data_IF_745951571168
#
_entry.id   IF_745951571168
#
_cell.length_a   1.000
_cell.length_b   1.000
_cell.length_c   1.000
_cell.angle_alpha   90.00
_cell.angle_beta   90.00
_cell.angle_gamma   90.00
#
_symmetry.space_group_name_H-M   'P 1'
#
loop_
_entity.id
_entity.type
_entity.pdbx_description
1 polymer ?
#
# COMPACT_ATOMS: atom_id res chain seq x y z
N UNK A 1 3.06 -14.96 10.92
CA UNK A 1 3.37 -13.81 11.41
C UNK A 1 2.01 -13.24 12.01
N UNK A 2 2.39 -12.98 12.81
CA UNK A 2 1.12 -12.05 14.23
C UNK A 2 1.99 -11.03 14.68
N UNK A 3 1.22 -9.92 15.03
CA UNK A 3 1.07 -8.91 16.03
C UNK A 3 0.63 -8.95 17.13
N UNK A 4 0.86 -9.28 18.04
CA UNK A 4 0.37 -9.46 19.51
C UNK A 4 -0.12 -8.60 20.32
N UNK A 5 0.99 -7.56 20.56
CA UNK A 5 0.80 -6.15 21.39
C UNK A 5 1.01 -5.32 20.31
N UNK A 6 0.12 -3.80 20.69
CA UNK A 6 0.62 -2.66 20.20
C UNK A 6 0.44 -1.94 21.08
N UNK A 7 1.82 -0.95 21.22
CA UNK A 7 1.42 0.47 22.09
C UNK A 7 1.54 1.90 21.47
N UNK A 8 1.26 2.66 21.60
CA UNK A 8 1.13 3.92 21.30
C UNK A 8 0.72 4.83 22.02
N UNK A 9 1.31 6.35 21.95
CA UNK A 9 1.70 7.43 22.55
C UNK A 9 1.58 8.78 21.49
N UNK A 10 0.33 9.40 21.85
CA UNK A 10 -0.09 10.77 21.47
C UNK A 10 0.36 10.29 19.47
N UNK A 11 -0.13 9.64 19.13
CA UNK A 11 -0.32 9.45 17.88
C UNK A 11 -1.27 9.34 16.86
N UNK A 12 -1.41 10.76 16.18
CA UNK A 12 -2.99 11.04 15.63
C UNK A 12 -3.99 11.91 17.14
N UNK A 13 -5.15 11.32 16.67
CA UNK A 13 -5.85 10.93 18.10
C UNK A 13 -6.28 10.59 19.33
N UNK A 14 -4.82 8.94 18.76
CA UNK A 14 -4.98 8.12 20.68
C UNK A 14 -3.44 8.96 21.03
N UNK A 15 -4.36 9.35 22.82
CA UNK A 15 -3.42 9.52 23.31
C UNK A 15 -2.32 8.59 24.28
N UNK A 16 -2.88 7.66 24.53
CA UNK A 16 -2.46 5.98 24.81
C UNK A 16 -3.15 5.36 24.50
N UNK A 17 -2.47 4.30 24.08
CA UNK A 17 -3.39 2.71 23.51
C UNK A 17 -2.18 1.51 24.41
N UNK A 18 -2.49 0.97 24.45
CA UNK A 18 -1.66 -0.60 25.34
C UNK A 18 -2.66 -1.68 24.49
N UNK A 19 -2.55 -2.25 23.68
CA UNK A 19 -3.74 -3.08 23.13
C UNK A 19 -3.03 -4.90 22.95
N UNK A 20 -3.58 -6.19 23.24
CA UNK A 20 -3.54 -7.56 22.89
C UNK A 20 -4.42 -7.63 21.50
N UNK A 21 -3.77 -8.78 20.58
CA UNK A 21 -4.76 -9.17 19.96
C UNK A 21 -4.63 -10.62 20.16
N UNK A 22 -5.75 -11.22 18.87
CA UNK A 22 -6.07 -12.70 18.91
C UNK A 22 -5.23 -12.72 17.59
N UNK A 23 -5.29 -14.01 17.48
CA UNK A 23 -3.90 -14.46 16.09
C UNK A 23 -4.92 -14.53 14.81
N UNK A 24 -6.34 -13.87 14.42
CA UNK A 24 -6.84 -14.30 13.73
C UNK A 24 -7.92 -12.59 13.31
N UNK A 25 -8.98 -12.59 14.04
CA UNK A 25 -9.69 -11.48 13.84
C UNK A 25 -9.69 -10.35 14.75
N UNK A 26 -9.54 -9.41 14.63
CA UNK A 26 -9.53 -8.31 15.85
C UNK A 26 -10.60 -7.15 15.16
N UNK A 27 -11.47 -6.85 15.75
CA UNK A 27 -12.60 -6.03 15.51
C UNK A 27 -12.68 -4.52 16.36
N UNK A 28 -12.86 -3.62 15.51
CA UNK A 28 -12.80 -2.59 16.21
C UNK A 28 -14.11 -1.92 16.05
N UNK A 29 -15.21 -1.49 16.85
CA UNK A 29 -16.42 -0.89 16.38
C UNK A 29 -16.74 0.82 17.24
N UNK A 30 -17.01 1.45 16.30
CA UNK A 30 -17.39 2.95 17.03
C UNK A 30 -17.74 3.87 16.22
N UNK A 31 -18.33 5.18 16.23
CA UNK A 31 -18.55 5.97 15.55
C UNK A 31 -17.52 5.98 14.66
N UNK A 32 -17.99 7.28 13.70
CA UNK A 32 -16.79 7.72 12.84
C UNK A 32 -15.74 9.16 13.78
N UNK A 33 -14.62 9.22 13.20
CA UNK A 33 -13.54 9.83 13.94
C UNK A 33 -13.13 9.39 15.72
N UNK A 34 -13.71 8.45 15.81
CA UNK A 34 -13.25 8.00 17.23
C UNK A 34 -12.05 7.33 17.72
N UNK A 35 -11.10 7.64 15.88
CA UNK A 35 -10.02 6.55 15.95
C UNK A 35 -9.86 5.49 15.33
N UNK A 36 -10.32 4.81 14.98
CA UNK A 36 -10.28 3.36 14.45
C UNK A 36 -9.32 3.18 13.43
N UNK A 37 -9.56 4.05 12.06
CA UNK A 37 -8.16 4.69 11.00
C UNK A 37 -7.23 4.68 11.57
N UNK A 38 -7.03 5.68 13.06
CA UNK A 38 -5.83 6.18 13.37
C UNK A 38 -4.74 5.22 13.66
N UNK A 39 -5.88 3.72 14.21
CA UNK A 39 -5.25 2.29 15.05
C UNK A 39 -4.16 1.71 14.18
N UNK A 40 -5.07 2.09 12.58
CA UNK A 40 -4.52 0.49 11.36
C UNK A 40 -4.06 1.37 10.51
N UNK A 41 -3.81 2.52 10.78
CA UNK A 41 -2.55 3.66 10.12
C UNK A 41 -1.57 3.23 11.17
N UNK A 42 -1.52 3.49 12.40
CA UNK A 42 -0.81 3.01 13.37
C UNK A 42 0.57 1.68 13.25
N UNK A 43 -0.58 0.51 12.54
CA UNK A 43 0.13 -0.56 12.70
C UNK A 43 0.74 -0.85 10.88
N UNK A 44 -0.04 0.18 9.97
CA UNK A 44 0.54 0.24 8.63
C UNK A 44 2.10 0.46 8.52
N UNK A 45 1.83 2.14 9.68
CA UNK A 45 3.28 2.95 9.96
C UNK A 45 4.09 1.91 10.16
N UNK A 46 4.03 0.91 11.11
CA UNK A 46 5.13 -0.21 11.40
C UNK A 46 6.00 -1.15 10.26
N UNK A 47 4.80 -0.90 9.32
CA UNK A 47 4.89 -2.32 8.26
C UNK A 47 5.55 -1.38 7.09
N UNK A 48 5.64 0.17 6.92
CA UNK A 48 6.24 1.01 5.65
C UNK A 48 6.55 1.98 6.17
N UNK A 49 6.79 2.11 7.24
CA UNK A 49 7.86 3.14 7.86
C UNK A 49 7.21 4.62 7.59
N UNK A 50 5.79 4.74 7.47
CA UNK A 50 5.11 6.06 6.70
C UNK A 50 3.76 5.67 7.40
N UNK A 51 3.11 6.73 7.47
CA UNK A 51 1.54 7.01 7.76
C UNK A 51 1.15 6.40 6.42
N UNK A 52 -0.44 5.56 6.27
CA UNK A 52 -1.08 5.32 4.62
C UNK A 52 -1.21 6.87 4.41
N UNK A 53 -2.11 7.86 5.19
CA UNK A 53 -2.84 8.91 4.93
C UNK A 53 -1.88 10.34 4.83
N UNK A 54 -1.04 10.09 5.73
CA UNK A 54 -0.07 11.65 6.05
C UNK A 54 1.43 11.74 5.73
N UNK A 55 2.05 12.06 4.82
CA UNK A 55 3.14 11.58 4.36
C UNK A 55 4.37 12.52 5.41
N UNK A 56 3.81 13.15 5.75
CA UNK A 56 4.45 14.54 6.65
C UNK A 56 4.54 14.17 8.45
N UNK A 57 5.49 13.52 9.09
CA UNK A 57 6.14 12.32 10.05
C UNK A 57 5.41 13.33 11.26
N UNK A 58 5.69 14.69 11.49
CA UNK A 58 5.17 15.72 12.00
C UNK A 58 3.81 15.83 12.44
N UNK A 59 3.04 15.86 11.44
CA UNK A 59 1.35 15.86 11.64
C UNK A 59 0.87 14.41 11.95
N UNK A 60 1.61 13.51 12.20
CA UNK A 60 1.11 12.15 12.98
C UNK A 60 1.24 12.43 14.17
N UNK A 61 1.83 13.35 15.20
CA UNK A 61 1.95 13.61 16.33
C UNK A 61 0.83 14.44 16.77
N UNK A 62 0.05 14.09 18.06
CA UNK A 62 -0.92 14.66 18.72
C UNK A 62 -0.99 16.24 18.57
N UNK A 63 -1.26 17.33 18.55
CA UNK A 63 -1.09 18.80 18.57
C UNK A 63 -0.58 19.24 19.31
N UNK A 64 -0.98 19.15 20.51
CA UNK A 64 -0.35 19.43 21.66
C UNK A 64 0.89 18.75 22.38
N UNK A 65 1.39 18.23 21.57
CA UNK A 65 2.63 17.29 21.84
C UNK A 65 4.05 17.37 21.14
N UNK A 66 4.98 17.20 21.36
CA UNK A 66 6.21 17.24 20.78
C UNK A 66 6.33 15.77 20.50
N UNK A 67 6.11 14.50 20.88
CA UNK A 67 6.42 13.25 20.31
C UNK A 67 5.85 12.37 20.16
N UNK A 68 5.52 11.31 19.17
CA UNK A 68 5.15 10.14 19.18
C UNK A 68 5.35 9.07 19.14
N UNK A 69 5.22 8.21 19.53
CA UNK A 69 5.89 6.53 19.71
C UNK A 69 4.66 5.41 19.72
N UNK A 70 5.13 5.11 18.36
CA UNK A 70 4.25 3.31 18.42
C UNK A 70 5.40 2.37 18.06
N UNK A 71 4.71 0.86 18.89
CA UNK A 71 5.72 -0.07 19.62
C UNK A 71 4.80 -1.62 19.18
N UNK A 72 5.26 -2.35 18.37
CA UNK A 72 4.46 -3.42 17.93
C UNK A 72 5.48 -4.43 18.56
N UNK A 73 4.88 -5.48 19.35
CA UNK A 73 5.61 -6.45 19.43
C UNK A 73 5.08 -7.92 18.55
N UNK A 74 5.55 -8.50 17.80
CA UNK A 74 5.15 -9.83 16.77
C UNK A 74 5.87 -10.90 17.00
N UNK A 75 5.09 -11.43 16.49
CA UNK A 75 5.33 -12.89 16.45
C UNK A 75 6.08 -13.78 14.77
N UNK A 76 7.11 -13.84 14.82
CA UNK A 76 7.31 -14.31 12.90
C UNK A 76 7.45 -15.50 12.75
N UNK A 77 6.96 -16.04 13.96
CA UNK A 77 6.15 -17.59 13.72
C UNK A 77 7.51 -18.76 14.07
N UNK A 78 8.61 -18.29 13.88
CA UNK A 78 10.36 -19.00 13.89
C UNK A 78 9.81 -20.02 15.23
N UNK A 79 10.58 -21.25 15.09
CA UNK A 79 10.92 -22.63 16.28
C UNK A 79 11.77 -22.03 17.43
N UNK A 80 12.39 -20.55 17.39
CA UNK A 80 13.30 -20.58 18.31
C UNK A 80 12.45 -20.00 19.53
N UNK A 81 13.16 -20.10 20.88
CA UNK A 81 12.40 -19.00 22.13
C UNK A 81 12.40 -17.23 21.63
N UNK A 82 13.08 -17.17 20.76
CA UNK A 82 12.80 -15.90 20.40
C UNK A 82 12.04 -15.17 19.34
N UNK A 83 11.19 -15.59 19.31
CA UNK A 83 10.13 -15.54 17.47
C UNK A 83 9.84 -14.05 18.37
N UNK A 84 9.72 -13.57 19.17
CA UNK A 84 8.93 -12.30 19.84
C UNK A 84 10.27 -11.35 19.50
N UNK A 85 9.62 -9.99 18.61
CA UNK A 85 10.75 -9.03 18.15
C UNK A 85 9.57 -7.70 18.10
N UNK A 86 10.56 -6.93 18.69
CA UNK A 86 9.78 -5.48 19.49
C UNK A 86 10.42 -4.65 17.66
N UNK A 87 9.01 -4.03 17.22
CA UNK A 87 9.42 -3.51 16.30
C UNK A 87 8.68 -1.87 16.58
N UNK A 88 9.52 -1.09 16.66
CA UNK A 88 9.34 0.88 17.37
C UNK A 88 9.37 1.20 16.09
N UNK A 89 9.05 2.91 16.31
CA UNK A 89 9.03 4.35 16.18
C UNK A 89 8.80 5.06 16.66
N UNK A 90 9.77 6.21 16.78
CA UNK A 90 9.89 7.40 16.95
C UNK A 90 9.62 8.83 16.68
N UNK A 91 8.99 9.68 16.68
CA UNK A 91 8.45 10.61 15.78
C UNK A 91 8.69 11.65 16.97
N UNK A 92 9.92 12.72 16.36
CA UNK A 92 9.71 13.97 17.46
C UNK A 92 9.53 15.09 16.39
N UNK A 93 8.82 16.27 16.74
CA UNK A 93 9.17 17.54 15.69
C UNK A 93 10.55 17.60 15.46
N UNK A 94 10.52 18.31 14.14
CA UNK A 94 11.68 19.19 13.72
C UNK A 94 13.20 17.89 13.77
N UNK A 95 13.11 16.35 13.99
CA UNK A 95 14.49 16.29 14.31
C UNK A 95 13.64 14.27 13.15
N UNK A 96 14.64 13.92 12.53
CA UNK A 96 15.03 12.47 11.67
C UNK A 96 13.94 11.51 12.94
N UNK A 97 12.87 10.68 12.08
CA UNK A 97 12.44 9.82 13.12
C UNK A 97 13.89 8.59 13.45
N UNK A 98 13.13 7.86 14.46
CA UNK A 98 14.15 6.92 15.03
C UNK A 98 13.02 5.30 15.03
N UNK A 99 13.78 4.46 14.08
CA UNK A 99 12.78 3.35 13.63
C UNK A 99 13.90 2.28 13.84
N UNK A 100 13.29 1.12 14.68
CA UNK A 100 14.17 0.17 15.67
C UNK A 100 13.36 -1.38 15.47
N UNK A 101 14.32 -2.47 15.40
CA UNK A 101 14.08 -3.53 15.55
C UNK A 101 14.59 -4.31 16.63
N UNK A 102 13.93 -4.33 17.94
CA UNK A 102 14.52 -4.95 18.84
C UNK A 102 15.55 -3.57 19.38
N UNK A 103 16.69 -4.10 19.82
CA UNK A 103 17.67 -2.80 20.52
C UNK A 103 18.11 -2.31 19.15
N UNK A 104 17.76 -2.22 18.03
CA UNK A 104 19.26 -2.38 16.79
C UNK A 104 18.31 -1.00 16.11
N UNK A 105 19.08 0.41 15.91
CA UNK A 105 18.34 1.29 14.80
C UNK A 105 18.43 0.90 13.41
N UNK A 106 17.63 1.11 12.45
CA UNK A 106 17.83 0.79 11.29
C UNK A 106 18.57 2.15 10.50
N UNK A 107 19.77 2.09 9.90
CA UNK A 107 20.82 2.76 9.01
C UNK A 107 19.78 3.25 7.91
N UNK A 108 19.58 2.39 7.05
CA UNK A 108 18.45 2.59 6.20
C UNK A 108 17.02 2.77 6.15
N UNK A 109 15.76 2.99 5.80
CA UNK A 109 14.84 2.39 6.04
C UNK A 109 14.41 1.14 5.15
N UNK A 110 14.38 1.56 3.90
CA UNK A 110 14.65 0.38 3.26
C UNK A 110 14.57 -1.31 3.89
N UNK A 111 15.69 -1.47 4.56
CA UNK A 111 15.98 -2.58 5.05
C UNK A 111 14.97 -3.11 5.55
N UNK A 112 14.22 -2.28 6.24
CA UNK A 112 12.56 -2.51 6.88
C UNK A 112 11.18 -3.08 5.83
N UNK A 113 11.44 -2.85 4.80
CA UNK A 113 10.29 -2.96 3.80
C UNK A 113 10.54 -3.99 3.88
N UNK A 114 9.24 -4.32 3.71
CA UNK A 114 8.96 -6.56 3.27
C UNK A 114 9.51 -7.23 4.51
N UNK A 115 9.81 -6.92 5.92
CA UNK A 115 9.65 -7.58 6.67
C UNK A 115 8.46 -8.12 7.14
N UNK A 116 7.26 -6.88 7.38
CA UNK A 116 6.61 -7.18 7.75
C UNK A 116 5.46 -7.17 6.62
N UNK A 117 5.00 -8.14 5.84
CA UNK A 117 3.91 -8.02 4.58
C UNK A 117 2.39 -7.55 5.19
N UNK A 118 1.75 -6.74 4.51
CA UNK A 118 0.86 -6.02 5.11
C UNK A 118 0.18 -5.07 4.20
N UNK A 119 -1.59 -5.62 4.14
CA UNK A 119 -2.22 -5.35 2.86
C UNK A 119 -3.20 -4.58 3.69
N UNK A 120 -3.42 -3.14 3.03
CA UNK A 120 -4.61 -2.08 3.63
C UNK A 120 -5.43 -2.09 2.34
N UNK A 121 -7.00 -2.07 3.11
CA UNK A 121 -8.23 -1.67 2.22
C UNK A 121 -8.68 -0.40 2.78
N UNK A 122 -8.81 0.82 2.21
CA UNK A 122 -9.07 2.04 3.09
C UNK A 122 -10.28 2.61 1.89
N UNK A 123 -11.46 3.41 2.18
CA UNK A 123 -12.07 4.40 1.23
C UNK A 123 -11.12 5.36 0.35
N UNK A 124 -9.80 5.32 0.59
CA UNK A 124 -8.75 6.05 -0.31
C UNK A 124 -8.60 5.14 -1.57
N UNK A 125 -9.20 4.02 -1.34
CA UNK A 125 -7.99 2.84 -2.55
C UNK A 125 -9.11 3.15 -3.74
N UNK A 126 -10.27 4.09 -3.57
CA UNK A 126 -11.08 4.54 -5.01
C UNK A 126 -10.16 5.53 -5.58
N UNK A 127 -8.91 5.94 -5.18
CA UNK A 127 -7.63 7.06 -5.93
C UNK A 127 -7.21 5.56 -7.19
N UNK A 128 -7.58 4.43 -7.10
CA UNK A 128 -6.65 3.77 -7.81
C UNK A 128 -7.67 3.69 -9.18
N UNK A 129 -9.02 4.32 -9.03
CA UNK A 129 -10.25 4.61 -10.41
C UNK A 129 -9.95 5.59 -10.50
N UNK A 130 -10.54 6.66 -9.75
CA UNK A 130 -11.10 8.06 -10.07
C UNK A 130 -9.50 9.06 -10.57
N UNK A 131 -7.78 8.47 -10.18
CA UNK A 131 -7.27 9.17 -10.02
C UNK A 131 -6.09 8.72 -11.64
N UNK A 132 -4.81 9.50 -11.84
CA UNK A 132 -4.22 9.24 -12.62
C UNK A 132 -3.64 8.23 -12.39
N UNK A 133 -2.72 7.84 -13.40
CA UNK A 133 -1.96 6.19 -13.80
C UNK A 133 -0.54 6.10 -12.53
N UNK A 134 -0.26 7.46 -11.74
CA UNK A 134 0.80 7.66 -10.85
C UNK A 134 -0.13 6.34 -9.11
N UNK A 135 -0.78 6.88 -9.43
CA UNK A 135 -1.83 5.90 -7.69
C UNK A 135 -1.95 4.07 -8.36
N UNK A 136 -1.93 4.15 -9.31
CA UNK A 136 -2.23 3.00 -9.99
C UNK A 136 -0.19 2.18 -10.41
N UNK A 137 0.55 3.12 -10.23
CA UNK A 137 2.02 2.53 -10.67
C UNK A 137 1.97 2.30 -8.94
N UNK A 138 2.14 3.39 -8.13
CA UNK A 138 1.88 3.15 -6.65
C UNK A 138 1.54 1.86 -6.17
N UNK A 139 0.58 1.01 -6.36
CA UNK A 139 -0.16 0.41 -5.67
C UNK A 139 0.83 -0.79 -6.38
N UNK A 140 1.21 -1.17 -7.71
CA UNK A 140 2.29 -2.08 -7.97
C UNK A 140 3.38 -2.04 -7.84
N UNK A 141 4.41 -0.75 -7.06
CA UNK A 141 5.69 -0.49 -6.27
C UNK A 141 5.59 -1.08 -5.01
N UNK A 142 4.03 -0.53 -4.36
CA UNK A 142 3.78 -1.07 -2.75
C UNK A 142 3.70 -2.42 -2.57
N UNK A 143 3.17 -3.38 -3.96
CA UNK A 143 3.06 -4.86 -3.77
C UNK A 143 4.81 -5.29 -3.73
N UNK A 144 5.22 -5.05 -5.01
CA UNK A 144 6.55 -5.41 -5.41
C UNK A 144 7.92 -5.43 -4.37
N UNK A 145 7.34 -4.39 -3.82
CA UNK A 145 8.78 -3.71 -2.90
C UNK A 145 8.41 -4.76 -1.53
N UNK A 146 8.01 -5.27 -1.49
CA UNK A 146 7.31 -6.08 0.06
C UNK A 146 7.84 -7.54 -0.39
N UNK A 147 8.45 -7.62 -1.45
CA UNK A 147 8.49 -9.20 -1.38
C UNK A 147 9.91 -9.06 -2.27
N UNK A 148 10.17 -7.98 -3.00
CA UNK A 148 11.49 -7.58 -4.13
C UNK A 148 12.04 -6.42 -3.82
N UNK A 149 13.49 -6.71 -2.67
CA UNK A 149 14.48 -5.63 -1.93
C UNK A 149 14.79 -5.28 -3.24
N UNK A 150 15.35 -5.54 -4.11
CA UNK A 150 16.39 -5.23 -5.58
C UNK A 150 15.15 -4.12 -6.39
N UNK A 151 13.94 -4.56 -6.58
CA UNK A 151 12.92 -3.76 -7.03
C UNK A 151 13.10 -2.38 -6.51
N UNK A 152 12.75 -1.79 -5.44
CA UNK A 152 12.58 -1.12 -4.57
C UNK A 152 14.03 -0.53 -4.37
N UNK A 153 15.14 -0.81 -4.65
CA UNK A 153 16.36 0.11 -5.06
C UNK A 153 16.43 0.18 -6.33
N UNK A 154 16.22 -0.33 -7.74
CA UNK A 154 16.19 0.09 -8.73
C UNK A 154 15.47 0.80 -8.52
N UNK A 155 14.13 1.15 -8.40
CA UNK A 155 12.92 1.87 -8.04
C UNK A 155 13.36 3.33 -7.24
N UNK A 156 14.02 3.81 -6.21
CA UNK A 156 14.46 4.86 -5.65
C UNK A 156 15.59 5.32 -6.53
N UNK A 157 16.40 4.89 -7.44
CA UNK A 157 17.37 5.21 -8.07
C UNK A 157 17.05 5.91 -9.38
N UNK A 158 16.04 5.17 -10.36
CA UNK A 158 15.48 5.69 -11.26
C UNK A 158 14.70 6.71 -10.97
N UNK A 159 14.03 7.19 -10.00
CA UNK A 159 13.09 8.05 -9.56
C UNK A 159 14.31 9.20 -9.24
N UNK A 160 15.54 8.82 -8.53
CA UNK A 160 16.45 9.98 -8.35
C UNK A 160 17.24 10.42 -9.73
N UNK A 161 17.40 9.93 -10.63
CA UNK A 161 17.86 9.53 -11.88
C UNK A 161 16.73 10.96 -12.41
N UNK A 162 15.59 10.20 -12.77
CA UNK A 162 14.31 11.04 -13.54
C UNK A 162 14.62 12.51 -12.78
N UNK A 163 14.35 12.61 -11.54
CA UNK A 163 14.54 14.22 -11.00
C UNK A 163 15.73 14.77 -11.24
N UNK A 164 17.10 14.15 -11.71
CA UNK A 164 17.89 14.88 -12.08
C UNK A 164 17.96 15.24 -13.53
N UNK A 165 17.16 14.41 -14.46
CA UNK A 165 16.81 14.32 -15.57
C UNK A 165 16.16 15.84 -16.11
N UNK A 166 14.96 16.14 -15.26
CA UNK A 166 13.91 16.77 -15.49
C UNK A 166 14.47 18.40 -14.74
N UNK A 167 15.47 18.01 -13.78
CA UNK A 167 16.31 19.70 -13.22
C UNK A 167 17.07 20.02 -14.21
N UNK A 168 17.76 18.96 -15.21
CA UNK A 168 18.42 19.44 -16.70
C UNK A 168 17.70 20.02 -17.38
N UNK A 169 16.57 19.06 -17.77
CA UNK A 169 15.59 19.94 -18.96
C UNK A 169 15.32 21.07 -18.79
N UNK A 170 14.84 21.38 -17.66
CA UNK A 170 14.08 22.62 -17.04
C UNK A 170 15.48 23.74 -16.75
N UNK A 171 16.45 23.55 -17.05
CA UNK A 171 17.80 24.34 -16.83
C UNK A 171 17.90 24.90 -17.84
N UNK A 172 17.56 24.31 -19.45
CA UNK A 172 18.07 24.63 -20.34
C UNK A 172 16.76 24.58 -21.33
N UNK A 173 15.40 24.77 -20.89
CA UNK A 173 14.26 25.17 -21.18
C UNK A 173 13.99 26.15 -22.40
N UNK A 174 14.84 27.41 -21.69
CA UNK A 174 15.22 28.75 -22.52
C UNK A 174 15.72 28.68 -23.42
N UNK A 175 17.28 27.78 -23.21
CA UNK A 175 18.21 27.28 -24.21
C UNK A 175 18.33 26.14 -24.83
N UNK A 176 17.63 25.21 -25.30
CA UNK A 176 17.68 24.07 -25.54
C UNK A 176 18.90 23.99 -26.79
N UNK A 177 19.18 24.78 -27.07
CA UNK A 177 20.75 24.66 -27.80
C UNK A 177 22.25 24.52 -27.23
N UNK A 178 22.15 24.94 -25.86
CA UNK A 178 23.14 24.75 -25.13
C UNK A 178 23.19 23.54 -24.09
N UNK A 179 21.91 22.53 -24.35
CA UNK A 179 21.80 21.74 -23.46
C UNK A 179 23.06 20.45 -23.56
N UNK A 180 23.61 20.18 -22.90
CA UNK A 180 24.91 19.37 -22.62
C UNK A 180 24.35 17.71 -23.25
N UNK A 181 24.48 17.96 -24.48
CA UNK A 181 23.98 16.21 -25.28
C UNK A 181 24.82 14.90 -24.12
N UNK A 182 25.61 15.40 -23.73
CA UNK A 182 26.68 13.91 -23.13
C UNK A 182 26.25 13.72 -21.78
N UNK A 183 25.92 14.46 -20.92
CA UNK A 183 25.32 15.15 -19.50
C UNK A 183 23.84 14.14 -19.35
N UNK A 184 22.87 14.58 -20.63
CA UNK A 184 21.98 13.47 -20.57
C UNK A 184 22.47 11.96 -21.11
N UNK A 185 22.84 11.63 -22.33
CA UNK A 185 23.27 10.65 -22.28
C UNK A 185 23.54 9.45 -20.99
N UNK A 186 24.69 10.39 -20.34
CA UNK A 186 24.76 9.20 -19.04
C UNK A 186 24.04 8.57 -17.79
N UNK A 187 22.96 9.81 -17.88
CA UNK A 187 22.03 10.17 -16.90
C UNK A 187 21.13 8.73 -17.64
N UNK A 188 20.10 9.10 -19.01
CA UNK A 188 20.16 8.26 -19.62
C UNK A 188 19.92 6.59 -19.55
N UNK A 189 21.14 6.22 -19.90
CA UNK A 189 22.15 5.09 -19.87
C UNK A 189 21.62 4.47 -18.23
N UNK A 190 22.24 5.31 -17.16
CA UNK A 190 21.22 4.69 -16.26
C UNK A 190 20.16 4.63 -15.79
N UNK A 191 19.56 5.27 -16.11
CA UNK A 191 17.78 5.46 -16.44
C UNK A 191 17.28 4.19 -17.05
N UNK A 192 17.52 3.48 -18.19
CA UNK A 192 17.64 2.59 -18.91
C UNK A 192 18.04 1.06 -18.30
N UNK A 193 19.31 1.17 -17.69
CA UNK A 193 19.21 -0.28 -16.34
C UNK A 193 18.50 -0.31 -15.37
N UNK A 194 17.72 0.51 -14.73
CA UNK A 194 16.73 0.91 -13.96
C UNK A 194 15.59 0.54 -14.30
N UNK A 195 15.04 1.02 -15.50
CA UNK A 195 13.79 1.39 -15.82
C UNK A 195 13.05 -0.59 -16.57
N UNK A 196 14.65 -1.25 -16.83
CA UNK A 196 14.37 -2.94 -17.59
C UNK A 196 13.83 -3.87 -16.61
N UNK A 197 14.58 -3.62 -15.06
CA UNK A 197 14.62 -3.90 -14.44
C UNK A 197 13.50 -3.83 -13.94
N UNK A 198 12.78 -2.40 -13.67
CA UNK A 198 11.47 -2.50 -12.88
C UNK A 198 10.24 -3.35 -13.99
N UNK A 199 10.73 -2.76 -15.62
CA UNK A 199 9.52 -3.34 -16.26
C UNK A 199 9.46 -4.88 -16.35
N UNK A 200 10.35 -5.60 -16.27
CA UNK A 200 10.47 -7.19 -15.96
C UNK A 200 9.50 -7.70 -14.54
N UNK A 201 9.90 -6.83 -13.57
CA UNK A 201 9.28 -6.96 -12.47
C UNK A 201 7.83 -6.93 -12.06
N UNK A 202 7.52 -6.09 -12.96
CA UNK A 202 6.10 -5.47 -12.94
C UNK A 202 5.34 -6.09 -14.09
N UNK A 203 6.01 -6.81 -15.05
CA UNK A 203 5.20 -7.44 -15.70
C UNK A 203 5.33 -8.79 -15.14
N UNK A 204 5.96 -9.59 -14.58
CA UNK A 204 6.02 -10.94 -14.07
C UNK A 204 4.70 -10.67 -12.88
N UNK A 205 5.07 -9.85 -12.23
CA UNK A 205 4.03 -9.52 -11.05
C UNK A 205 2.51 -9.34 -11.74
N UNK A 206 2.12 -9.08 -12.92
CA UNK A 206 0.53 -8.56 -13.04
C UNK A 206 0.25 -9.83 -13.42
N UNK A 207 1.36 -10.93 -14.53
CA UNK A 207 1.44 -12.63 -14.76
C UNK A 207 1.14 -13.03 -13.45
N UNK A 208 1.35 -13.34 -12.85
CA UNK A 208 0.96 -14.02 -11.18
C UNK A 208 -0.08 -13.40 -10.60
N UNK A 209 -0.12 -12.44 -10.29
CA UNK A 209 -1.50 -11.75 -9.74
C UNK A 209 -2.51 -11.41 -10.15
N UNK A 210 -2.74 -11.73 -11.62
CA UNK A 210 -3.92 -11.34 -12.20
C UNK A 210 -5.35 -13.06 -11.71
N UNK A 211 -4.96 -14.11 -11.84
CA UNK A 211 -5.53 -14.89 -11.29
C UNK A 211 -6.18 -14.78 -9.99
N UNK A 212 -5.22 -14.71 -9.01
CA UNK A 212 -5.54 -14.59 -7.58
C UNK A 212 -6.95 -12.90 -7.82
N UNK A 213 -6.34 -12.17 -7.92
CA UNK A 213 -7.29 -11.01 -8.62
C UNK A 213 -8.86 -11.29 -8.71
N UNK A 214 -8.47 -12.02 -10.25
CA UNK A 214 -9.47 -12.56 -11.08
C UNK A 214 -10.68 -13.91 -10.18
N UNK A 215 -10.07 -14.53 -8.91
CA UNK A 215 -10.74 -15.21 -7.85
C UNK A 215 -11.22 -14.77 -7.16
N UNK A 216 -10.65 -13.60 -6.48
CA UNK A 216 -11.20 -13.11 -5.43
C UNK A 216 -12.65 -11.81 -6.09
N UNK A 217 -12.41 -11.56 -7.58
CA UNK A 217 -13.51 -10.94 -7.76
C UNK A 217 -14.93 -11.37 -7.87
N UNK A 218 -14.88 -12.82 -8.34
CA UNK A 218 -15.78 -13.74 -8.81
C UNK A 218 -16.25 -14.45 -7.46
N UNK A 219 -15.58 -14.39 -6.23
CA UNK A 219 -16.39 -14.81 -4.86
C UNK A 219 -17.02 -13.79 -4.39
N UNK A 220 -16.58 -12.09 -5.00
CA UNK A 220 -17.46 -10.97 -4.33
C UNK A 220 -19.07 -11.05 -5.60
N UNK A 221 -18.29 -11.25 -6.42
CA UNK A 221 -19.53 -10.34 -7.93
C UNK A 221 -20.41 -11.72 -8.23
N UNK A 222 -20.29 -13.03 -7.74
CA UNK A 222 -20.83 -14.16 -8.04
C UNK A 222 -20.71 -14.78 -9.38
N UNK A 223 -19.96 -14.36 -9.90
CA UNK A 223 -19.46 -15.22 -11.04
C UNK A 223 -19.66 -14.36 -12.69
N UNK A 224 -20.57 -13.13 -12.41
CA UNK A 224 -21.72 -12.92 -13.79
C UNK A 224 -20.78 -11.48 -14.22
N UNK A 225 -19.20 -11.38 -13.83
CA UNK A 225 -19.15 -9.96 -14.46
C UNK A 225 -17.63 -10.27 -15.03
N UNK A 226 -17.02 -10.11 -15.98
CA UNK A 226 -15.87 -10.50 -16.64
C UNK A 226 -14.96 -9.05 -16.09
N UNK A 227 -13.99 -9.16 -15.49
CA UNK A 227 -12.70 -8.53 -15.19
C UNK A 227 -11.46 -8.71 -15.66
N UNK A 228 -10.36 -7.48 -16.50
CA UNK A 228 -9.35 -7.98 -16.47
C UNK A 228 -8.32 -6.86 -15.92
N UNK A 229 -7.13 -6.79 -16.29
CA UNK A 229 -6.37 -5.90 -15.49
C UNK A 229 -4.74 -6.09 -16.55
N UNK A 230 -4.41 -5.17 -17.03
CA UNK A 230 -3.33 -5.08 -18.01
C UNK A 230 -2.54 -4.33 -17.70
N UNK A 231 -1.09 -4.58 -17.34
CA UNK A 231 0.36 -3.54 -17.31
C UNK A 231 0.41 -3.24 -18.86
N UNK A 232 0.35 -1.86 -19.13
CA UNK A 232 0.96 -1.20 -20.50
C UNK A 232 2.50 -0.50 -19.65
N UNK A 233 3.21 -0.73 -20.90
CA UNK A 233 4.82 -0.07 -20.51
C UNK A 233 4.77 0.48 -22.21
N UNK A 234 5.72 1.47 -22.23
CA UNK A 234 6.27 2.03 -23.61
C UNK A 234 7.32 1.08 -23.82
N UNK A 235 8.18 0.03 -22.74
CA UNK A 235 9.26 -0.80 -22.96
C UNK A 235 8.51 -2.04 -23.90
N UNK A 236 7.42 -2.21 -23.95
CA UNK A 236 7.09 -3.15 -25.06
C UNK A 236 7.02 -3.34 -26.22
N UNK A 237 7.15 -2.27 -27.14
CA UNK A 237 7.04 -1.85 -28.72
C UNK A 237 8.34 -1.42 -28.82
N UNK A 238 9.08 -0.89 -27.78
CA UNK A 238 10.58 0.47 -28.08
C UNK A 238 11.46 0.19 -27.06
N UNK A 239 13.25 0.48 -27.62
CA UNK A 239 14.17 0.45 -26.84
C UNK A 239 13.98 1.73 -26.36
N UNK A 240 14.57 1.37 -24.75
CA UNK A 240 14.03 3.07 -24.52
C UNK A 240 15.52 4.19 -24.14
N UNK A 241 16.46 3.85 -25.08
CA UNK A 241 17.85 4.83 -25.00
C UNK A 241 17.65 5.45 -26.26
N UNK A 242 16.76 4.54 -27.48
CA UNK A 242 16.47 5.08 -28.42
C UNK A 242 15.19 6.17 -28.40
N UNK A 243 13.97 5.83 -27.41
CA UNK A 243 13.25 6.60 -27.19
C UNK A 243 13.66 7.85 -26.25
N UNK A 244 14.42 8.12 -25.59
CA UNK A 244 14.83 9.33 -24.92
C UNK A 244 15.84 10.05 -25.82
N UNK A 245 16.82 9.68 -26.84
CA UNK A 245 17.72 10.40 -27.71
C UNK A 245 16.71 10.83 -28.34
N UNK A 246 15.47 10.36 -29.56
CA UNK A 246 14.57 10.60 -29.98
C UNK A 246 13.83 12.04 -29.37
N UNK A 247 13.22 11.72 -27.91
CA UNK A 247 12.28 12.53 -27.22
C UNK A 247 12.62 13.83 -26.57
N UNK A 248 14.41 13.81 -26.56
CA UNK A 248 14.76 14.68 -25.76
C UNK A 248 14.83 16.14 -26.61
N UNK A 249 14.69 16.48 -27.24
CA UNK A 249 14.00 17.90 -28.18
C UNK A 249 13.17 18.36 -27.72
N UNK A 250 12.29 17.39 -27.63
CA UNK A 250 10.47 17.90 -27.23
C UNK A 250 10.78 17.94 -25.45
N UNK A 251 11.10 17.28 -24.94
CA UNK A 251 11.69 16.93 -23.55
C UNK A 251 12.24 18.44 -22.94
N UNK A 252 13.11 18.87 -23.48
CA UNK A 252 14.01 20.49 -23.62
C UNK A 252 12.64 21.90 -24.23
N UNK A 253 11.45 21.60 -24.50
CA UNK A 253 10.66 22.29 -24.65
C UNK A 253 9.76 22.47 -23.70
N UNK A 254 9.38 21.10 -23.58
CA UNK A 254 8.61 20.96 -22.18
C UNK A 254 8.65 21.01 -20.74
N UNK A 255 9.93 21.05 -20.54
CA UNK A 255 10.39 20.77 -19.20
C UNK A 255 10.71 19.53 -18.71
N UNK A 256 9.99 18.38 -18.88
CA UNK A 256 9.95 17.14 -18.02
C UNK A 256 10.46 15.97 -19.70
N UNK A 257 10.01 14.59 -18.77
CA UNK A 257 10.74 13.66 -19.53
C UNK A 257 9.32 12.55 -19.89
N UNK A 258 9.16 12.66 -21.32
CA UNK A 258 8.35 12.21 -21.61
C UNK A 258 8.05 10.41 -21.36
N UNK A 259 9.29 9.47 -21.76
CA UNK A 259 9.44 8.69 -21.88
C UNK A 259 9.93 7.62 -20.53
N UNK A 260 9.36 6.58 -20.58
CA UNK A 260 9.77 5.55 -19.11
C UNK A 260 8.94 5.49 -18.47
N UNK A 261 9.14 4.41 -17.46
CA UNK A 261 8.39 3.32 -16.73
C UNK A 261 7.39 4.37 -15.97
N UNK A 262 7.90 5.74 -15.39
CA UNK A 262 6.87 6.55 -14.95
C UNK A 262 5.96 7.07 -15.45
N UNK A 263 5.82 6.30 -16.99
CA UNK A 263 4.60 7.01 -18.05
C UNK A 263 3.59 5.47 -18.11
N UNK A 264 4.51 4.60 -17.35
CA UNK A 264 3.24 3.38 -17.40
C UNK A 264 1.94 3.57 -16.66
N UNK A 265 1.03 2.71 -17.51
CA UNK A 265 -0.16 2.03 -16.71
C UNK A 265 -1.05 0.70 -16.74
N UNK A 266 -1.83 0.71 -15.45
CA UNK A 266 -1.92 -0.59 -15.02
C UNK A 266 -3.96 -0.31 -15.45
N UNK A 267 -4.23 -0.99 -17.03
CA UNK A 267 -5.42 -0.77 -17.77
C UNK A 267 -6.59 -1.61 -16.89
N UNK A 268 -7.58 -1.06 -16.19
CA UNK A 268 -8.77 -1.59 -15.37
C UNK A 268 -9.44 -1.71 -16.35
N UNK A 269 -10.21 -2.79 -16.05
CA UNK A 269 -11.35 -3.44 -17.45
C UNK A 269 -12.70 -4.28 -17.04
N UNK A 270 -13.76 -3.34 -16.69
CA UNK A 270 -14.91 -4.49 -16.95
C UNK A 270 -15.75 -4.82 -18.11
N UNK A 271 -15.39 -5.93 -18.63
CA UNK A 271 -15.77 -6.26 -20.19
C UNK A 271 -14.83 -5.58 -20.43
N UNK A 272 -15.15 -5.32 -21.96
CA UNK A 272 -14.47 -4.36 -23.00
C UNK A 272 -14.42 -3.09 -22.57
N UNK A 273 -14.88 -2.53 -21.61
CA UNK A 273 -14.71 -1.11 -21.52
C UNK A 273 -13.98 -0.82 -20.21
N UNK A 274 -13.12 0.38 -19.97
CA UNK A 274 -12.34 0.80 -18.78
C UNK A 274 -13.38 1.30 -17.59
N UNK A 275 -12.99 0.68 -16.58
CA UNK A 275 -14.01 0.42 -15.42
C UNK A 275 -14.28 1.72 -14.62
N UNK A 276 -13.48 2.65 -15.15
CA UNK A 276 -13.69 4.21 -14.43
C UNK A 276 -14.91 4.90 -15.54
N UNK A 277 -15.20 4.30 -16.33
CA UNK A 277 -16.18 4.74 -17.18
C UNK A 277 -17.61 4.23 -16.83
N UNK A 278 -17.78 2.87 -17.12
CA UNK A 278 -18.88 1.67 -16.89
C UNK A 278 -19.01 1.12 -15.59
N UNK A 279 -18.33 0.96 -14.68
CA UNK A 279 -18.42 0.45 -13.07
C UNK A 279 -19.23 1.13 -12.35
N UNK A 280 -20.22 0.77 -11.56
CA UNK A 280 -21.14 1.40 -10.70
C UNK A 280 -20.49 1.56 -9.27
N UNK A 281 -20.68 2.43 -8.49
CA UNK A 281 -20.12 2.23 -6.95
C UNK A 281 -19.52 1.21 -6.63
N UNK A 282 -20.69 -0.04 -6.09
CA UNK A 282 -20.70 -1.69 -6.09
C UNK A 282 -19.50 -2.01 -6.89
N UNK A 283 -19.47 -2.00 -8.07
CA UNK A 283 -18.76 -2.42 -9.20
C UNK A 283 -17.00 -2.17 -8.88
N UNK A 284 -17.23 -0.71 -9.11
CA UNK A 284 -15.60 -0.61 -8.56
C UNK A 284 -15.43 -0.94 -7.60
N UNK A 285 -16.30 -0.41 -5.99
CA UNK A 285 -15.73 -0.97 -4.72
C UNK A 285 -15.34 -2.36 -4.61
N UNK A 286 -16.02 -3.60 -5.31
CA UNK A 286 -16.20 -4.82 -5.43
C UNK A 286 -14.47 -5.27 -5.87
N UNK A 287 -14.02 -4.45 -7.21
CA UNK A 287 -12.85 -4.53 -7.76
C UNK A 287 -11.90 -4.49 -6.80
N UNK A 288 -11.72 -2.75 -6.55
CA UNK A 288 -10.68 -2.75 -6.01
C UNK A 288 -10.74 -4.02 -4.35
N UNK A 289 -11.32 -3.96 -3.87
CA UNK A 289 -11.27 -5.19 -2.88
C UNK A 289 -11.12 -6.49 -3.17
N UNK A 290 -11.34 -6.78 -4.33
CA UNK A 290 -10.80 -8.31 -5.40
C UNK A 290 -9.14 -7.69 -5.22
N UNK A 291 -8.51 -6.66 -5.76
CA UNK A 291 -7.41 -6.26 -6.08
C UNK A 291 -7.04 -6.47 -4.66
N UNK A 292 -6.81 -5.76 -3.40
CA UNK A 292 -6.55 -5.64 -2.82
C UNK A 292 -6.25 -6.91 -1.22
N UNK A 293 -7.61 -7.94 -1.88
CA UNK A 293 -7.56 -9.77 -1.27
C UNK A 293 -6.75 -10.34 -1.93
N UNK A 294 -6.90 -10.33 -3.35
CA UNK A 294 -5.84 -11.01 -4.11
C UNK A 294 -4.59 -10.56 -3.91
N UNK A 295 -3.97 -9.75 -3.37
CA UNK A 295 -3.01 -8.71 -3.01
C UNK A 295 -2.21 -9.53 -1.93
N UNK A 296 -3.77 -9.79 -0.81
CA UNK A 296 -3.21 -10.87 0.22
C UNK A 296 -2.70 -11.80 0.03
N UNK A 297 -3.66 -12.75 -0.63
CA UNK A 297 -3.60 -13.94 -1.59
C UNK A 297 -1.98 -14.13 -1.67
N UNK A 298 -1.92 -13.37 -2.91
CA UNK A 298 -0.48 -13.03 -3.66
C UNK A 298 0.80 -13.24 -2.80
N UNK A 299 0.97 -12.37 -1.41
CA UNK A 299 2.12 -11.98 -0.66
C UNK A 299 1.69 -13.06 0.16
N UNK A 300 1.01 -13.75 0.68
CA UNK A 300 1.27 -15.43 1.23
C UNK A 300 0.89 -14.86 2.94
N UNK A 301 -0.74 -14.64 2.67
CA UNK A 301 -1.01 -13.95 4.15
C UNK A 301 -0.39 -13.08 5.02
N UNK A 302 0.10 -12.08 4.45
CA UNK A 302 -0.18 -10.49 5.31
C UNK A 302 -0.74 -10.09 6.27
N UNK A 303 -0.55 -9.39 6.94
CA UNK A 303 -1.04 -8.97 8.32
C UNK A 303 -2.59 -7.81 7.20
N UNK A 304 -3.85 -8.32 7.20
CA UNK A 304 -4.74 -7.74 6.39
C UNK A 304 -5.27 -6.48 7.44
N UNK A 305 -5.18 -5.25 6.84
CA UNK A 305 -6.32 -4.17 7.95
C UNK A 305 -7.44 -3.78 6.50
N UNK A 306 -8.05 -3.87 7.57
CA UNK A 306 -10.00 -3.76 6.88
C UNK A 306 -10.54 -2.29 7.54
N UNK A 307 -10.52 -1.04 6.59
CA UNK A 307 -11.12 -0.14 7.31
C UNK A 307 -12.17 0.33 6.59
N UNK A 308 -13.12 0.60 7.16
CA UNK A 308 -14.58 0.78 6.69
C UNK A 308 -15.27 0.04 5.35
N UNK A 309 -15.07 -1.19 5.35
CA UNK A 309 -14.91 -1.89 3.88
C UNK A 309 -16.63 -2.21 3.77
N UNK A 310 -17.84 -2.36 4.06
CA UNK A 310 -18.94 -2.61 4.12
C UNK A 310 -19.96 -1.72 3.33
N UNK A 311 -19.50 -0.20 3.50
CA UNK A 311 -19.58 1.05 3.25
C UNK A 311 -20.39 1.19 1.83
N UNK A 312 -21.30 1.33 0.66
CA UNK A 312 -22.21 1.27 -0.64
C UNK A 312 -21.82 -0.15 -1.15
N UNK A 313 -22.13 -1.19 -0.62
CA UNK A 313 -22.36 -2.94 -0.78
C UNK A 313 -23.72 -3.30 -0.95
N UNK A 314 -23.97 -3.66 -1.24
CA UNK A 314 -25.58 -4.19 -0.63
C UNK A 314 -25.19 -6.12 -0.22
N UNK A 315 -25.91 -6.09 0.38
CA UNK A 315 -26.20 -7.29 0.90
C UNK A 315 -25.25 -8.74 0.93
N UNK A 316 -25.88 -9.04 -0.08
CA UNK A 316 -25.24 -10.07 -0.86
C UNK A 316 -23.64 -9.77 -0.74
N UNK A 317 -23.28 -9.07 -1.12
CA UNK A 317 -21.67 -8.79 -1.23
C UNK A 317 -20.89 -8.55 0.10
N UNK A 318 -21.68 -8.44 1.04
CA UNK A 318 -21.50 -8.01 2.21
C UNK A 318 -21.47 -9.49 3.15
N UNK A 319 -22.33 -10.22 2.88
CA UNK A 319 -21.65 -11.32 3.09
C UNK A 319 -21.03 -12.30 2.42
N UNK A 320 -20.83 -12.37 1.25
CA UNK A 320 -19.64 -12.90 0.82
C UNK A 320 -18.67 -12.65 0.89
N UNK A 321 -18.00 -11.44 1.10
CA UNK A 321 -17.07 -10.58 1.56
C UNK A 321 -16.98 -11.09 3.31
N UNK A 322 -17.81 -11.16 4.43
CA UNK A 322 -18.08 -11.68 5.38
C UNK A 322 -17.42 -13.35 5.66
N UNK A 323 -17.73 -14.17 4.61
CA UNK A 323 -17.44 -15.57 4.54
C UNK A 323 -15.70 -15.82 4.10
N UNK A 324 -15.48 -14.95 3.03
CA UNK A 324 -13.85 -14.84 2.48
C UNK A 324 -13.23 -14.69 3.64
N UNK A 325 -13.27 -13.26 4.61
CA UNK A 325 -12.36 -12.59 5.49
C UNK A 325 -12.44 -14.02 6.63
N UNK A 326 -13.48 -14.38 6.98
CA UNK A 326 -13.77 -15.67 8.13
C UNK A 326 -12.98 -16.80 7.95
N UNK A 327 -12.66 -17.26 6.14
CA UNK A 327 -12.14 -18.52 6.29
C UNK A 327 -10.24 -18.35 6.36
N UNK A 328 -9.72 -19.70 6.16
CA UNK A 328 -8.60 -19.96 6.48
C UNK A 328 -7.58 -19.16 5.33
N UNK A 329 -7.71 -18.62 4.45
CA UNK A 329 -7.28 -17.82 3.28
C UNK A 329 -6.16 -16.71 3.78
N UNK A 330 -6.48 -16.02 4.97
CA UNK A 330 -5.86 -14.83 5.13
C UNK A 330 -5.45 -15.06 6.42
N UNK A 331 -4.02 -14.06 6.69
CA UNK A 331 -3.18 -14.28 8.11
C UNK A 331 -3.97 -13.55 8.98
N UNK A 332 -3.29 -12.91 9.76
CA UNK A 332 -4.11 -12.34 10.97
C UNK A 332 -4.95 -10.69 10.93
N UNK A 333 -5.99 -10.21 10.80
CA UNK A 333 -7.00 -9.24 10.48
C UNK A 333 -7.57 -8.34 11.27
N UNK A 334 -7.57 -6.97 10.82
CA UNK A 334 -7.88 -5.64 12.05
C UNK A 334 -8.75 -5.42 10.75
N UNK A 335 -10.40 -5.09 11.38
CA UNK A 335 -11.10 -4.75 10.73
C UNK A 335 -11.76 -3.47 11.61
N UNK A 336 -12.03 -2.43 11.07
CA UNK A 336 -12.83 -1.55 11.52
C UNK A 336 -14.38 -1.34 11.18
N UNK A 337 -15.10 -0.66 11.41
CA UNK A 337 -16.95 -0.78 11.30
C UNK A 337 -17.40 -0.18 12.14
N UNK A 338 -18.60 1.07 11.78
CA UNK A 338 -19.51 1.90 12.54
C UNK A 338 -20.73 0.95 12.75
N UNK A 339 -20.99 -0.15 12.04
CA UNK A 339 -21.81 -0.71 12.64
C UNK A 339 -21.86 -2.37 13.24
N UNK A 340 -22.04 -2.59 14.22
CA UNK A 340 -21.95 -3.54 14.79
C UNK A 340 -22.11 -5.17 14.31
N UNK A 341 -23.42 -5.04 13.24
CA UNK A 341 -24.20 -6.06 13.46
C UNK A 341 -22.97 -6.78 12.21
N UNK A 342 -22.10 -6.29 11.17
CA UNK A 342 -21.66 -6.52 10.13
C UNK A 342 -20.04 -7.57 11.13
N UNK A 343 -19.79 -7.08 11.89
CA UNK A 343 -18.63 -7.52 13.17
C UNK A 343 -19.29 -8.42 13.91
N UNK A 344 -20.62 -8.88 14.54
CA UNK A 344 -21.22 -10.12 15.10
C UNK A 344 -21.46 -10.98 13.87
N UNK A 345 -22.04 -10.75 12.75
CA UNK A 345 -22.22 -11.51 11.81
C UNK A 345 -20.90 -12.86 11.51
N UNK A 346 -19.46 -11.79 11.66
CA UNK A 346 -17.88 -12.33 11.40
C UNK A 346 -17.85 -13.37 12.73
N UNK A 347 -17.92 -12.55 13.82
CA UNK A 347 -17.57 -13.14 14.96
C UNK A 347 -18.36 -14.83 15.38
N UNK A 348 -19.68 -14.41 14.89
CA UNK A 348 -20.27 -15.98 14.64
C UNK A 348 -19.68 -17.14 13.84
N UNK A 349 -18.88 -16.78 12.77
CA UNK A 349 -18.33 -17.22 11.88
C UNK A 349 -16.96 -17.87 12.80
N UNK A 350 -16.09 -17.23 13.09
CA UNK A 350 -15.06 -17.31 13.58
C UNK A 350 -14.98 -17.36 15.52
N UNK A 351 -15.84 -17.87 16.30
CA UNK A 351 -16.13 -17.44 17.89
C UNK A 351 -14.98 -17.51 18.63
N UNK A 352 -14.10 -18.67 18.32
CA UNK A 352 -12.72 -19.00 19.11
C UNK A 352 -11.46 -18.16 18.60
N UNK A 353 -11.41 -17.62 18.33
CA UNK A 353 -10.43 -16.48 17.59
C UNK A 353 -10.14 -15.07 16.88
N UNK A 354 -11.71 -14.67 18.19
CA UNK A 354 -11.62 -13.09 17.50
C UNK A 354 -11.24 -12.13 19.13
N UNK A 355 -11.20 -10.97 18.52
CA UNK A 355 -11.51 -9.82 19.54
C UNK A 355 -11.78 -8.46 19.13
N UNK A 356 -12.80 -7.74 20.31
CA UNK A 356 -13.59 -7.17 20.24
C UNK A 356 -13.25 -6.02 20.91
N UNK A 357 -12.77 -4.95 20.55
CA UNK A 357 -12.61 -3.48 20.77
C UNK A 357 -13.98 -2.71 20.54
N UNK A 358 -14.11 -1.90 21.88
CA UNK A 358 -15.34 -0.81 21.56
C UNK A 358 -14.33 0.33 21.51
N UNK A 359 -14.38 1.58 20.42
CA UNK A 359 -13.39 2.35 20.38
C UNK A 359 -14.43 3.97 20.56
N UNK A 360 -13.70 4.67 21.58
CA UNK A 360 -14.47 6.03 21.74
C UNK A 360 -13.44 7.03 22.07
N UNK A 361 -13.06 8.12 21.48
CA UNK A 361 -12.56 9.27 21.44
C UNK A 361 -10.71 8.82 21.70
N UNK A 362 -10.55 7.90 20.56
CA UNK A 362 -9.39 7.59 20.97
C UNK A 362 -8.40 6.44 22.01
N UNK A 363 -9.75 6.11 22.80
CA UNK A 363 -9.71 4.77 23.96
C UNK A 363 -10.26 3.32 23.50
N UNK A 364 -9.42 2.46 23.82
CA UNK A 364 -9.87 1.11 23.30
C UNK A 364 -10.09 -0.26 24.59
N UNK A 365 -11.29 -0.38 24.41
CA UNK A 365 -12.00 -1.34 25.18
C UNK A 365 -12.28 -2.75 24.82
N UNK A 366 -12.06 -3.63 25.47
CA UNK A 366 -11.98 -4.72 24.74
C UNK A 366 -13.39 -5.42 25.66
N UNK A 367 -14.47 -5.92 24.79
CA UNK A 367 -15.75 -6.46 24.62
C UNK A 367 -15.90 -7.56 25.51
#
# INVERSE_FOLDING_TARGET
>A
MILRELNILNYKNIREASLRFSDKLNCFVGLNGQGKTNLLDAIYYLSFTKSAYNTVDSQNITHTEEMAMIQGLYDFGEPSSDALETISCGIKRGVKKQFRRGKKDYKRLIEHIGLIPLVMVSPQDSELISEGSDERRRFMDGVISQYDRSYLEHLMQYNALLKQRNALLKQYEEHPSQAPTELFEVIEIQMVEHALYIYYQRTDFIQRFVPAFQEMYAAISGESEQVSLQYISQLQERDLQEAFARTRPRDLIVGWTTQGIHKDELDMRLGDYPLKRVGSQGQQKSYLLAMKLGQAIFLGKPILLLDDIFDKLDAERVERIIQLVSSHRFGQIFITDTDRQHLTAMLDKTPSIATTFQVTNGQFNAL
#
